data_IF_168970565768
#
_entry.id   IF_168970565768
#
_cell.length_a   1.000
_cell.length_b   1.000
_cell.length_c   1.000
_cell.angle_alpha   90.00
_cell.angle_beta   90.00
_cell.angle_gamma   90.00
#
_symmetry.space_group_name_H-M   'P 1'
#
loop_
_entity.id
_entity.type
_entity.pdbx_description
1 polymer ?
#
# COMPACT_ATOMS: atom_id res chain seq x y z
N UNK A 1 -1.81 -6.86 7.85
CA UNK A 1 -2.70 -8.19 7.10
C UNK A 1 -3.41 -7.26 6.29
N UNK A 2 -3.94 -7.91 4.80
CA UNK A 2 -4.88 -6.78 3.93
C UNK A 2 -6.25 -7.07 4.60
N UNK A 3 -6.47 -5.49 4.91
CA UNK A 3 -7.73 -4.98 4.99
C UNK A 3 -9.23 -5.58 4.45
N UNK A 4 -9.87 -5.78 5.12
CA UNK A 4 -11.16 -6.73 4.61
C UNK A 4 -12.34 -5.46 4.78
N UNK A 5 -12.55 -4.60 4.41
CA UNK A 5 -13.66 -4.04 4.36
C UNK A 5 -14.72 -4.62 4.52
N UNK A 6 -15.52 -5.14 4.86
CA UNK A 6 -16.82 -5.80 4.87
C UNK A 6 -17.95 -4.95 4.49
N UNK A 7 -18.19 -4.86 3.14
CA UNK A 7 -19.26 -4.14 3.05
C UNK A 7 -20.42 -4.75 3.34
N UNK A 8 -21.15 -4.65 4.52
CA UNK A 8 -22.79 -5.71 4.52
C UNK A 8 -23.69 -4.90 3.35
N UNK A 9 -24.19 -4.95 2.59
CA UNK A 9 -24.97 -4.64 1.73
C UNK A 9 -25.26 -5.71 1.14
N UNK A 10 -26.46 -5.73 0.94
CA UNK A 10 -27.27 -6.94 0.25
C UNK A 10 -26.77 -6.61 -1.46
N UNK A 11 -25.69 -7.56 -1.87
CA UNK A 11 -25.00 -7.73 -2.94
C UNK A 11 -26.43 -8.14 -4.09
N UNK A 12 -26.50 -6.77 -4.79
CA UNK A 12 -27.66 -6.93 -5.85
C UNK A 12 -26.74 -7.69 -7.10
N UNK A 13 -27.40 -9.00 -7.39
CA UNK A 13 -26.84 -9.82 -8.21
C UNK A 13 -26.88 -8.93 -9.77
N UNK A 14 -25.49 -8.62 -9.84
CA UNK A 14 -25.15 -8.35 -11.51
C UNK A 14 -24.62 -6.93 -11.77
N UNK A 15 -23.94 -6.97 -10.54
CA UNK A 15 -23.16 -5.92 -10.89
C UNK A 15 -21.46 -6.41 -10.91
N UNK A 16 -20.53 -5.86 -12.19
CA UNK A 16 -19.40 -6.34 -12.57
C UNK A 16 -18.47 -6.03 -11.59
N UNK A 17 -17.45 -6.86 -11.21
CA UNK A 17 -16.10 -7.75 -10.43
C UNK A 17 -15.39 -6.14 -10.13
N UNK A 18 -14.89 -5.47 -11.51
CA UNK A 18 -14.57 -4.58 -11.54
C UNK A 18 -14.95 -3.14 -11.00
N UNK A 19 -16.59 -2.56 -11.38
CA UNK A 19 -17.17 -1.71 -10.64
C UNK A 19 -16.71 -1.59 -9.20
N UNK A 20 -17.13 -3.17 -8.26
CA UNK A 20 -17.09 -3.00 -7.15
C UNK A 20 -15.43 -2.98 -6.49
N UNK A 21 -15.05 -3.41 -7.25
CA UNK A 21 -13.58 -2.97 -6.73
C UNK A 21 -12.96 -1.77 -6.54
N UNK A 22 -13.53 -0.82 -8.02
CA UNK A 22 -13.27 0.89 -7.77
C UNK A 22 -13.96 1.80 -6.66
N UNK A 23 -15.16 0.90 -6.54
CA UNK A 23 -15.71 1.46 -5.08
C UNK A 23 -15.16 1.14 -4.03
N UNK A 24 -14.71 -0.22 -3.83
CA UNK A 24 -13.88 -0.39 -2.22
C UNK A 24 -12.59 -0.13 -3.02
N UNK A 25 -12.02 0.49 -3.73
CA UNK A 25 -10.52 1.49 -3.79
C UNK A 25 -10.68 2.75 -3.01
N UNK A 26 -12.18 3.27 -3.68
CA UNK A 26 -12.38 5.00 -3.49
C UNK A 26 -12.47 4.40 -1.98
N UNK A 27 -13.46 4.13 -1.21
CA UNK A 27 -14.19 3.84 0.33
C UNK A 27 -12.86 3.91 0.99
N UNK A 28 -11.83 2.61 0.86
CA UNK A 28 -10.37 2.83 1.29
C UNK A 28 -10.14 4.19 1.60
N UNK A 29 -9.62 5.04 0.59
CA UNK A 29 -9.32 6.22 0.43
C UNK A 29 -9.91 7.54 1.10
N UNK A 30 -11.23 7.22 1.47
CA UNK A 30 -12.01 8.15 2.30
C UNK A 30 -11.68 7.67 3.68
N UNK A 31 -11.91 6.47 4.03
CA UNK A 31 -11.73 6.20 5.12
C UNK A 31 -9.64 6.22 5.57
N UNK A 32 -8.76 6.43 4.83
CA UNK A 32 -7.59 6.67 5.39
C UNK A 32 -8.03 7.95 5.69
N UNK A 33 -8.03 8.99 4.74
CA UNK A 33 -8.26 10.11 4.50
C UNK A 33 -9.18 11.00 6.03
N UNK A 34 -9.98 10.28 6.06
CA UNK A 34 -10.91 10.49 7.85
C UNK A 34 -9.94 10.45 8.60
N UNK A 35 -9.77 9.16 8.35
CA UNK A 35 -9.00 8.60 9.98
C UNK A 35 -7.72 9.37 10.15
N UNK A 36 -6.67 9.96 8.83
CA UNK A 36 -5.84 11.17 9.19
C UNK A 36 -6.45 12.54 9.65
N UNK A 37 -7.73 12.69 8.87
CA UNK A 37 -8.24 13.93 9.86
C UNK A 37 -8.48 14.36 11.34
N UNK A 38 -9.19 12.97 12.06
CA UNK A 38 -9.61 12.36 13.28
C UNK A 38 -8.15 12.43 13.67
N UNK A 39 -7.20 11.45 13.24
CA UNK A 39 -5.81 11.63 14.17
C UNK A 39 -5.23 13.04 14.11
N UNK A 40 -5.64 14.36 13.77
CA UNK A 40 -5.36 15.27 13.80
C UNK A 40 -5.59 16.22 14.72
N UNK A 41 -6.88 15.60 15.06
CA UNK A 41 -7.99 16.23 16.38
C UNK A 41 -7.90 15.19 17.77
N UNK A 42 -7.55 14.05 17.82
CA UNK A 42 -7.62 13.53 18.87
C UNK A 42 -6.19 13.20 19.55
N UNK A 43 -6.39 13.45 21.06
CA UNK A 43 -5.04 12.55 21.43
C UNK A 43 -4.67 11.65 21.66
N UNK A 44 -3.71 10.80 21.66
CA UNK A 44 -2.92 9.21 21.16
C UNK A 44 -3.66 8.35 22.29
N UNK A 45 -3.64 8.70 23.52
CA UNK A 45 -4.30 7.80 24.04
C UNK A 45 -5.80 7.36 23.59
N UNK A 46 -6.95 8.32 23.06
CA UNK A 46 -7.96 7.81 22.55
C UNK A 46 -7.90 7.18 20.89
N UNK A 47 -6.97 7.10 20.15
CA UNK A 47 -6.18 6.52 19.27
C UNK A 47 -6.01 4.99 19.61
N UNK A 48 -5.37 4.70 20.72
CA UNK A 48 -5.52 3.22 20.90
C UNK A 48 -6.45 2.45 21.56
N UNK A 49 -7.46 3.45 22.20
CA UNK A 49 -8.87 2.44 22.61
C UNK A 49 -10.04 1.91 21.40
N UNK A 50 -9.49 2.35 20.34
CA UNK A 50 -10.43 2.40 18.96
C UNK A 50 -11.29 3.43 19.02
N UNK A 51 -11.98 3.41 17.20
CA UNK A 51 -12.89 4.90 17.72
C UNK A 51 -14.01 4.72 16.00
N UNK A 52 -15.09 5.12 16.19
CA UNK A 52 -16.13 5.42 14.80
C UNK A 52 -15.04 6.84 14.30
N UNK A 53 -15.45 6.16 13.41
CA UNK A 53 -14.94 7.11 12.07
C UNK A 53 -16.14 7.40 11.36
N UNK A 54 -16.52 8.79 11.32
CA UNK A 54 -17.57 9.43 10.37
C UNK A 54 -17.31 9.80 8.91
N UNK A 55 -17.92 9.03 7.74
CA UNK A 55 -17.02 9.46 6.74
C UNK A 55 -18.15 10.36 5.64
N UNK A 56 -18.37 11.62 5.67
CA UNK A 56 -19.06 12.30 4.11
C UNK A 56 -19.42 11.43 3.30
N UNK A 57 -20.65 11.24 2.78
CA UNK A 57 -20.98 10.63 1.75
C UNK A 57 -20.78 11.27 0.30
N UNK A 58 -20.32 12.20 0.02
CA UNK A 58 -19.26 13.29 -0.65
C UNK A 58 -18.67 12.43 -1.24
N UNK A 59 -19.15 11.64 -2.35
CA UNK A 59 -18.00 10.44 -3.10
C UNK A 59 -17.94 8.99 -3.40
N UNK A 60 -19.00 8.18 -1.92
CA UNK A 60 -19.29 6.92 -2.07
C UNK A 60 -20.47 6.93 -2.74
N UNK A 61 -20.99 8.12 -3.94
CA UNK A 61 -22.27 7.46 -4.91
C UNK A 61 -21.61 7.25 -5.61
N UNK A 62 -22.00 6.04 -6.50
CA UNK A 62 -21.70 5.15 -7.36
C UNK A 62 -22.09 6.11 -8.96
N UNK A 63 -21.85 6.32 -9.80
CA UNK A 63 -22.39 6.88 -10.98
C UNK A 63 -23.25 6.35 -11.32
N UNK A 64 -24.37 6.66 -12.21
CA UNK A 64 -25.55 5.95 -12.56
C UNK A 64 -26.08 6.63 -13.86
N UNK A 65 -25.82 6.03 -15.04
CA UNK A 65 -26.42 6.74 -16.32
C UNK A 65 -27.55 6.24 -16.63
N UNK A 66 -28.49 8.01 -16.60
CA UNK A 66 -29.44 8.15 -16.78
C UNK A 66 -29.59 7.77 -18.94
N UNK A 67 -30.76 7.00 -18.84
CA UNK A 67 -30.82 6.78 -20.16
C UNK A 67 -31.48 8.41 -20.80
N UNK A 68 -31.84 9.16 -19.73
CA UNK A 68 -32.98 10.37 -19.95
C UNK A 68 -31.88 11.48 -20.44
N UNK A 69 -31.99 11.60 -21.70
CA UNK A 69 -31.21 12.77 -22.84
C UNK A 69 -31.26 12.83 -23.89
N UNK A 70 -31.38 13.98 -24.86
CA UNK A 70 -31.72 14.09 -26.20
C UNK A 70 -33.29 14.49 -26.15
N UNK A 71 -33.27 15.20 -27.25
CA UNK A 71 -34.59 15.38 -27.70
C UNK A 71 -35.67 14.05 -28.01
N UNK A 72 -36.97 13.66 -27.33
CA UNK A 72 -37.81 12.52 -27.41
C UNK A 72 -39.03 12.64 -27.98
N UNK A 73 -39.77 12.10 -29.03
CA UNK A 73 -41.25 11.94 -29.33
C UNK A 73 -41.80 10.36 -28.57
N UNK A 74 -42.65 10.66 -28.03
CA UNK A 74 -42.68 9.35 -27.35
C UNK A 74 -44.51 9.78 -27.41
N UNK A 75 -45.42 8.81 -28.06
CA UNK A 75 -46.80 8.51 -27.89
C UNK A 75 -47.72 8.15 -26.72
N UNK A 76 -48.21 9.00 -25.86
CA UNK A 76 -48.14 8.97 -24.54
C UNK A 76 -50.35 8.16 -24.56
N UNK A 77 -50.53 6.97 -24.43
CA UNK A 77 -51.80 6.51 -25.38
C UNK A 77 -52.60 7.31 -23.61
N UNK A 78 -53.86 7.54 -24.09
CA UNK A 78 -55.33 8.29 -23.07
C UNK A 78 -54.83 10.34 -22.89
N UNK A 79 -54.34 10.99 -23.58
CA UNK A 79 -54.50 12.11 -24.02
C UNK A 79 -55.51 12.34 -24.95
N UNK A 80 -56.55 12.79 -23.47
CA UNK A 80 -58.26 13.63 -23.69
C UNK A 80 -58.05 14.97 -23.88
N UNK A 81 -56.99 16.04 -23.51
CA UNK A 81 -56.46 16.96 -23.07
C UNK A 81 -55.70 18.08 -23.68
N UNK A 82 -54.97 17.53 -24.37
CA UNK A 82 -53.61 18.03 -25.13
C UNK A 82 -53.73 18.28 -26.19
N UNK A 83 -53.40 19.10 -27.30
CA UNK A 83 -52.99 18.89 -28.79
C UNK A 83 -51.60 19.87 -29.08
N UNK A 84 -50.71 19.32 -30.30
CA UNK A 84 -49.34 19.78 -30.86
C UNK A 84 -49.20 21.01 -30.45
N UNK A 85 -48.81 20.91 -29.32
CA UNK A 85 -47.77 22.79 -29.46
C UNK A 85 -48.14 23.41 -28.07
N UNK A 86 -48.82 22.27 -27.41
CA UNK A 86 -49.06 22.64 -25.59
C UNK A 86 -48.43 22.28 -25.07
N UNK A 87 -47.39 23.36 -24.06
CA UNK A 87 -46.79 22.44 -22.63
C UNK A 87 -47.14 21.85 -21.56
N UNK A 88 -46.73 20.55 -21.69
CA UNK A 88 -46.47 19.96 -20.92
C UNK A 88 -46.13 20.04 -19.25
N UNK A 89 -47.02 20.35 -18.32
CA UNK A 89 -46.08 20.63 -16.76
C UNK A 89 -45.12 18.86 -16.72
N UNK A 90 -43.90 19.31 -16.58
CA UNK A 90 -43.10 18.43 -16.25
C UNK A 90 -43.13 17.64 -15.21
N UNK A 91 -43.81 16.39 -15.07
CA UNK A 91 -44.29 15.95 -13.45
C UNK A 91 -43.24 15.61 -12.98
N UNK A 92 -43.77 16.30 -11.59
CA UNK A 92 -42.86 16.56 -11.08
C UNK A 92 -42.28 15.30 -9.99
N UNK A 93 -41.51 14.42 -10.60
CA UNK A 93 -40.94 13.00 -10.43
C UNK A 93 -39.51 13.36 -10.43
N UNK A 94 -38.94 14.19 -10.17
CA UNK A 94 -37.49 14.46 -9.67
C UNK A 94 -37.88 15.07 -7.94
N UNK A 95 -37.96 13.91 -6.76
CA UNK A 95 -38.02 15.06 -5.62
C UNK A 95 -36.61 15.49 -5.73
N UNK A 96 -36.85 16.59 -5.62
CA UNK A 96 -36.00 17.36 -5.01
C UNK A 96 -36.32 17.51 -3.86
N UNK A 97 -36.15 16.70 -2.90
CA UNK A 97 -36.51 16.92 -1.45
C UNK A 97 -35.98 17.88 -1.05
N UNK A 98 -36.53 19.14 -1.04
CA UNK A 98 -36.36 20.28 -0.21
C UNK A 98 -36.42 20.07 1.31
N UNK A 99 -35.64 20.05 1.99
CA UNK A 99 -35.23 19.72 3.10
C UNK A 99 -35.90 20.62 3.92
N UNK A 100 -37.20 20.81 4.30
CA UNK A 100 -38.17 20.89 5.43
C UNK A 100 -37.13 21.11 6.66
N UNK A 101 -37.46 21.71 7.70
CA UNK A 101 -36.40 21.44 8.87
C UNK A 101 -37.82 20.69 9.75
N UNK A 102 -37.49 19.64 9.60
CA UNK A 102 -38.04 18.60 10.66
C UNK A 102 -38.78 17.79 9.76
N UNK A 103 -38.72 16.11 10.40
CA UNK A 103 -38.83 14.32 9.97
C UNK A 103 -38.63 14.42 9.19
N UNK A 104 -37.18 14.23 9.19
CA UNK A 104 -36.61 12.84 7.87
C UNK A 104 -35.23 12.75 8.83
N UNK A 105 -35.18 11.71 9.29
CA UNK A 105 -33.65 11.77 9.93
C UNK A 105 -32.72 11.30 8.57
N UNK A 106 -31.86 12.07 8.64
CA UNK A 106 -31.09 11.93 7.17
C UNK A 106 -29.75 11.41 8.29
N UNK A 107 -30.24 9.99 7.99
CA UNK A 107 -29.29 8.50 8.48
C UNK A 107 -28.26 8.63 7.21
N UNK A 108 -27.53 9.52 7.40
CA UNK A 108 -26.81 9.77 5.49
C UNK A 108 -25.13 10.34 6.10
N UNK A 109 -24.73 9.70 7.08
CA UNK A 109 -22.98 10.07 7.03
C UNK A 109 -22.77 8.39 7.65
N UNK A 110 -22.35 7.51 6.48
CA UNK A 110 -21.72 6.56 6.80
C UNK A 110 -20.67 6.69 8.47
N UNK A 111 -21.18 5.66 9.17
CA UNK A 111 -20.57 5.57 10.65
C UNK A 111 -19.26 3.77 10.29
N UNK A 112 -18.63 4.17 9.91
CA UNK A 112 -17.64 2.69 10.49
C UNK A 112 -16.93 3.07 12.01
N UNK A 113 -17.30 1.52 12.48
CA UNK A 113 -16.30 1.16 13.71
C UNK A 113 -15.58 0.59 13.21
N UNK A 114 -14.38 0.97 13.47
CA UNK A 114 -12.91 0.44 13.14
C UNK A 114 -12.76 -0.40 14.41
N UNK A 115 -12.08 -0.99 14.87
CA UNK A 115 -11.21 -1.73 15.68
C UNK A 115 -9.88 -0.98 15.80
N UNK A 116 -9.31 -1.12 17.57
CA UNK A 116 -7.94 -0.43 17.43
C UNK A 116 -7.22 -1.07 16.70
N UNK A 117 -7.00 -2.14 16.19
CA UNK A 117 -6.24 -2.49 15.05
C UNK A 117 -6.16 -2.22 13.57
N UNK A 118 -7.55 -2.06 13.22
CA UNK A 118 -7.55 -1.50 11.90
C UNK A 118 -7.46 -0.20 11.71
N UNK A 119 -7.86 0.53 13.14
CA UNK A 119 -7.20 2.24 12.80
C UNK A 119 -5.75 2.30 12.51
N UNK A 120 -5.35 1.48 13.45
CA UNK A 120 -3.65 1.16 13.92
C UNK A 120 -3.28 1.28 12.06
N UNK A 121 -3.75 0.07 11.58
CA UNK A 121 -3.15 -0.38 9.83
C UNK A 121 -3.30 0.39 8.83
N UNK A 122 -4.77 1.04 9.25
CA UNK A 122 -5.12 2.14 8.13
C UNK A 122 -4.15 3.40 8.17
N UNK A 123 -3.70 3.71 9.48
CA UNK A 123 -3.10 4.70 9.77
C UNK A 123 -1.18 4.29 9.40
N UNK A 124 -1.38 3.69 9.49
CA UNK A 124 0.44 2.87 9.15
C UNK A 124 0.51 2.54 7.97
N UNK A 125 -0.26 2.48 7.16
CA UNK A 125 -0.52 1.87 5.57
C UNK A 125 0.51 3.00 4.68
N UNK A 126 0.27 4.23 4.88
CA UNK A 126 1.11 5.59 4.26
C UNK A 126 2.26 5.75 4.37
N UNK A 127 2.94 4.98 5.37
CA UNK A 127 4.05 4.50 6.30
C UNK A 127 5.02 4.00 5.76
N UNK A 128 6.50 4.79 5.46
CA UNK A 128 7.21 3.83 5.21
C UNK A 128 9.01 4.28 5.75
N UNK A 129 9.53 3.69 5.94
CA UNK A 129 10.87 3.57 6.43
C UNK A 129 11.74 4.17 4.97
N UNK A 130 12.34 5.73 4.97
CA UNK A 130 12.35 6.72 3.78
C UNK A 130 14.13 5.38 2.88
N UNK A 131 13.80 5.24 1.54
CA UNK A 131 15.24 4.82 1.10
C UNK A 131 15.64 3.50 1.21
N UNK A 132 14.41 2.48 1.50
CA UNK A 132 14.75 1.49 2.06
C UNK A 132 15.11 0.43 1.08
N UNK A 133 16.91 0.56 0.92
CA UNK A 133 17.68 -0.50 -0.19
C UNK A 133 17.12 -2.24 -0.05
N UNK A 134 16.91 -2.75 -1.33
CA UNK A 134 16.59 -3.86 -0.91
C UNK A 134 18.50 -4.16 -1.18
N UNK A 135 19.62 -4.57 0.19
CA UNK A 135 20.58 -4.40 0.25
C UNK A 135 20.94 -6.01 0.85
N UNK A 136 21.39 -6.90 -0.45
CA UNK A 136 21.87 -8.09 -0.15
C UNK A 136 20.91 -9.55 -0.15
N UNK A 137 21.43 -10.63 -0.47
CA UNK A 137 20.30 -11.86 -0.38
C UNK A 137 21.01 -12.14 1.46
N UNK A 138 21.15 -11.90 1.95
CA UNK A 138 21.63 -12.72 3.49
C UNK A 138 21.03 -13.36 4.43
N UNK A 139 19.78 -13.22 4.36
CA UNK A 139 18.95 -14.24 4.91
C UNK A 139 17.16 -14.47 3.81
N UNK A 140 17.50 -15.65 2.87
CA UNK A 140 16.14 -16.23 2.20
C UNK A 140 15.53 -16.46 3.18
N UNK A 141 13.99 -15.65 3.69
CA UNK A 141 13.09 -16.48 4.50
C UNK A 141 11.61 -16.45 3.20
N UNK A 142 12.18 -15.93 1.94
CA UNK A 142 10.71 -15.41 1.40
C UNK A 142 10.69 -15.86 0.52
N UNK A 143 10.45 -17.18 -0.15
CA UNK A 143 10.35 -17.56 -1.40
C UNK A 143 9.34 -17.06 -2.33
N UNK A 144 9.34 -16.13 -3.33
CA UNK A 144 8.72 -16.05 -4.22
C UNK A 144 8.41 -16.89 -5.47
N UNK A 145 7.26 -16.55 -5.92
CA UNK A 145 6.70 -17.39 -6.91
C UNK A 145 6.70 -16.57 -8.52
N UNK A 146 7.75 -16.87 -9.04
CA UNK A 146 7.90 -16.10 -10.40
C UNK A 146 7.79 -17.06 -11.27
N UNK A 147 7.33 -16.32 -12.53
CA UNK A 147 6.55 -17.13 -14.15
C UNK A 147 7.69 -17.48 -14.55
N UNK A 148 8.16 -18.71 -14.45
CA UNK A 148 9.08 -19.05 -15.31
C UNK A 148 8.95 -19.41 -16.75
N UNK A 149 7.62 -19.15 -17.33
CA UNK A 149 7.45 -19.43 -18.51
C UNK A 149 6.04 -20.75 -18.79
N UNK A 150 6.85 -21.98 -19.93
CA UNK A 150 5.88 -22.76 -20.42
C UNK A 150 6.57 -24.06 -19.86
N UNK A 151 5.63 -25.33 -19.56
CA UNK A 151 6.63 -26.77 -19.39
C UNK A 151 5.26 -27.47 -19.78
N UNK A 152 5.42 -28.43 -20.53
CA UNK A 152 4.49 -29.76 -21.27
C UNK A 152 3.43 -30.50 -20.16
N UNK A 153 4.29 -30.45 -19.00
CA UNK A 153 3.07 -30.96 -17.91
C UNK A 153 3.39 -30.54 -16.82
N UNK A 154 1.92 -30.49 -16.07
CA UNK A 154 1.80 -29.58 -14.77
C UNK A 154 0.90 -29.78 -14.05
N UNK A 155 0.11 -29.11 -13.15
CA UNK A 155 -1.37 -28.92 -12.37
C UNK A 155 -2.63 -28.34 -14.05
N UNK A 156 -3.24 -29.00 -13.41
CA UNK A 156 -4.48 -28.98 -14.45
C UNK A 156 -5.28 -27.50 -14.11
N UNK A 157 -5.14 -26.41 -12.87
CA UNK A 157 -5.14 -25.54 -12.95
C UNK A 157 -3.80 -24.37 -13.44
N UNK A 158 -2.86 -24.47 -14.18
CA UNK A 158 -1.79 -23.97 -14.60
C UNK A 158 -1.85 -23.72 -15.85
N UNK A 159 -2.92 -24.82 -16.51
CA UNK A 159 -3.10 -24.59 -17.93
C UNK A 159 -2.90 -23.30 -18.80
N UNK A 160 -2.43 -23.16 -20.16
CA UNK A 160 -2.73 -22.28 -20.85
C UNK A 160 -3.15 -22.13 -21.82
N UNK A 161 -4.41 -22.33 -21.76
CA UNK A 161 -5.71 -22.84 -22.81
C UNK A 161 -5.51 -21.98 -23.95
N UNK A 162 -4.73 -20.37 -23.95
CA UNK A 162 -4.25 -19.80 -25.38
C UNK A 162 -3.50 -20.52 -26.00
N UNK A 163 -2.30 -21.10 -25.30
CA UNK A 163 -1.24 -21.23 -25.99
C UNK A 163 -1.60 -22.93 -26.79
N UNK A 164 -2.10 -23.51 -25.59
CA UNK A 164 -2.32 -24.98 -26.21
C UNK A 164 -3.52 -24.79 -27.38
N UNK A 165 -4.61 -24.15 -27.40
CA UNK A 165 -5.35 -24.24 -28.80
C UNK A 165 -4.00 -23.88 -30.19
N UNK A 166 -3.43 -22.86 -29.28
CA UNK A 166 -2.20 -22.59 -30.44
C UNK A 166 -1.51 -23.16 -31.39
N UNK A 167 -0.73 -23.93 -30.35
CA UNK A 167 -0.30 -25.34 -30.74
C UNK A 167 -0.88 -26.23 -31.44
N UNK A 168 -2.34 -26.43 -30.91
CA UNK A 168 -3.34 -27.36 -31.46
C UNK A 168 -3.55 -27.43 -33.07
N UNK A 169 -4.02 -25.60 -32.85
CA UNK A 169 -4.07 -25.64 -34.37
C UNK A 169 -2.72 -25.14 -35.02
N UNK A 170 -1.82 -24.80 -34.97
CA UNK A 170 -0.35 -25.00 -35.92
C UNK A 170 -0.28 -26.57 -36.41
N UNK A 171 -0.28 -27.19 -35.19
CA UNK A 171 -0.10 -29.25 -35.48
C UNK A 171 -0.84 -29.46 -36.68
N UNK A 172 -2.59 -28.90 -36.60
CA UNK A 172 -3.55 -29.45 -37.57
C UNK A 172 -3.38 -28.80 -38.23
N UNK A 173 -2.85 -27.44 -39.07
CA UNK A 173 -2.77 -27.10 -39.94
C UNK A 173 -1.08 -27.89 -40.57
N UNK A 174 -0.17 -28.08 -40.34
CA UNK A 174 0.72 -29.09 -40.53
C UNK A 174 0.69 -30.33 -41.00
N UNK A 175 -0.48 -30.98 -40.31
CA UNK A 175 -0.61 -32.45 -40.88
C UNK A 175 -1.80 -32.06 -41.75
N UNK A 176 -2.38 -30.97 -42.38
CA UNK A 176 -3.52 -30.86 -43.15
C UNK A 176 -4.50 -31.39 -42.97
N UNK A 177 -5.05 -31.53 -41.29
CA UNK A 177 -6.12 -31.96 -40.92
C UNK A 177 -7.27 -31.36 -42.02
N UNK A 178 -8.33 -32.45 -42.87
CA UNK A 178 -9.61 -31.77 -43.29
C UNK A 178 -10.69 -30.63 -42.60
N UNK A 179 -10.22 -29.48 -43.45
CA UNK A 179 -12.02 -28.96 -42.43
C UNK A 179 -13.12 -29.26 -42.34
N UNK A 180 -13.97 -29.28 -41.44
CA UNK A 180 -15.36 -29.68 -41.52
C UNK A 180 -16.57 -29.10 -42.33
N UNK A 181 -15.93 -27.89 -43.08
CA UNK A 181 -17.01 -27.55 -44.48
C UNK A 181 -15.90 -28.68 -45.29
N UNK A 182 -15.14 -28.86 -45.85
CA UNK A 182 -14.38 -29.95 -47.13
C UNK A 182 -15.42 -31.18 -46.87
N UNK A 183 -15.54 -31.91 -45.53
CA UNK A 183 -16.59 -33.13 -45.41
C UNK A 183 -17.93 -32.77 -45.51
N UNK A 184 -18.56 -31.53 -44.89
CA UNK A 184 -19.86 -31.54 -45.27
C UNK A 184 -20.32 -31.26 -46.65
N UNK A 185 -19.32 -30.31 -47.63
CA UNK A 185 -19.30 -30.04 -49.30
C UNK A 185 -19.43 -31.51 -49.67
N UNK A 186 -18.87 -32.73 -48.81
CA UNK A 186 -18.54 -34.06 -49.67
C UNK A 186 -19.50 -34.87 -49.38
N UNK A 187 -20.36 -34.67 -48.02
CA UNK A 187 -21.57 -35.09 -47.97
C UNK A 187 -22.42 -34.77 -48.58
N UNK A 188 -22.59 -34.18 -49.01
CA UNK A 188 -23.71 -33.11 -49.49
C UNK A 188 -23.61 -33.49 -51.17
N UNK A 189 -22.16 -33.92 -51.93
CA UNK A 189 -22.13 -34.33 -53.21
C UNK A 189 -22.53 -35.89 -53.31
N UNK A 190 -22.34 -36.48 -52.55
CA UNK A 190 -22.85 -38.13 -52.29
C UNK A 190 -24.17 -37.55 -52.21
N UNK A 191 -24.80 -37.14 -51.50
CA UNK A 191 -26.60 -36.87 -51.50
C UNK A 191 -27.31 -36.36 -52.60
N UNK A 192 -26.32 -35.64 -53.54
CA UNK A 192 -26.82 -35.31 -54.75
C UNK A 192 -26.15 -36.20 -55.90
N UNK A 193 -25.63 -37.03 -55.62
CA UNK A 193 -25.11 -38.02 -56.69
C UNK A 193 -25.78 -39.00 -57.19
N UNK A 194 -26.11 -39.13 -58.42
CA UNK A 194 -27.33 -40.02 -59.03
C UNK A 194 -26.41 -41.17 -59.34
N UNK A 195 -25.66 -41.07 -60.22
CA UNK A 195 -24.17 -42.02 -60.75
C UNK A 195 -23.61 -42.81 -59.74
N UNK A 196 -23.66 -43.97 -59.80
CA UNK A 196 -22.91 -45.35 -59.30
C UNK A 196 -21.26 -45.31 -59.41
N UNK A 197 -20.96 -44.72 -60.10
CA UNK A 197 -19.43 -45.02 -60.38
C UNK A 197 -18.66 -43.44 -59.71
N UNK A 198 -19.62 -42.51 -60.14
CA UNK A 198 -19.27 -41.62 -59.26
C UNK A 198 -19.29 -41.54 -57.60
N UNK A 199 -20.66 -41.70 -57.01
CA UNK A 199 -20.65 -42.20 -55.70
C UNK A 199 -19.83 -42.96 -55.19
N UNK A 200 -19.60 -44.49 -55.73
CA UNK A 200 -17.97 -44.55 -55.26
C UNK A 200 -16.89 -44.12 -55.56
N UNK A 201 -16.73 -43.22 -56.05
CA UNK A 201 -15.40 -42.26 -56.02
C UNK A 201 -15.29 -41.39 -55.04
N UNK A 202 -16.72 -40.99 -54.70
CA UNK A 202 -16.78 -39.49 -53.37
C UNK A 202 -16.72 -40.39 -51.80
N UNK A 203 -17.14 -41.26 -52.04
CA UNK A 203 -17.77 -42.63 -50.41
C UNK A 203 -15.87 -42.97 -49.82
N UNK A 204 -15.24 -43.52 -51.46
CA UNK A 204 -13.77 -43.70 -51.04
C UNK A 204 -12.93 -42.31 -50.57
N UNK A 205 -13.29 -41.10 -51.41
CA UNK A 205 -13.03 -40.03 -50.80
C UNK A 205 -13.33 -39.24 -49.13
N UNK A 206 -14.62 -40.03 -49.31
CA UNK A 206 -14.96 -39.50 -47.32
C UNK A 206 -14.27 -40.64 -46.51
N UNK A 207 -14.30 -41.38 -47.12
CA UNK A 207 -13.78 -42.28 -46.12
C UNK A 207 -11.94 -41.50 -46.02
N UNK A 208 -11.00 -41.62 -46.76
CA UNK A 208 -9.60 -41.22 -46.54
C UNK A 208 -9.89 -40.09 -45.83
N UNK A 209 -11.09 -38.79 -46.00
CA UNK A 209 -11.08 -37.46 -44.92
C UNK A 209 -11.53 -38.21 -43.51
N UNK A 210 -12.16 -39.02 -43.28
CA UNK A 210 -12.60 -39.33 -42.28
C UNK A 210 -11.65 -40.02 -41.19
N UNK A 211 -10.95 -40.63 -41.66
CA UNK A 211 -9.76 -41.84 -41.48
C UNK A 211 -8.61 -40.63 -40.99
N UNK A 212 -8.14 -39.96 -41.60
CA UNK A 212 -7.42 -38.57 -42.04
C UNK A 212 -7.80 -37.75 -40.35
N UNK A 213 -8.49 -37.62 -40.32
CA UNK A 213 -9.83 -36.49 -39.08
C UNK A 213 -9.59 -37.50 -37.69
N UNK A 214 -9.96 -38.80 -37.80
CA UNK A 214 -9.75 -39.79 -36.75
C UNK A 214 -8.18 -39.45 -36.12
N UNK A 215 -7.50 -39.68 -37.46
CA UNK A 215 -5.50 -39.63 -36.51
C UNK A 215 -5.30 -38.39 -36.39
N UNK A 216 -5.96 -37.79 -36.68
CA UNK A 216 -5.22 -35.71 -35.91
C UNK A 216 -6.19 -35.71 -34.84
N UNK A 217 -6.48 -35.92 -33.19
CA UNK A 217 -6.66 -35.32 -32.87
C UNK A 217 -7.22 -33.82 -32.30
N UNK A 218 -7.93 -33.13 -31.95
CA UNK A 218 -8.16 -32.09 -32.05
C UNK A 218 -7.26 -31.24 -30.72
N UNK A 219 -7.29 -31.65 -29.38
CA UNK A 219 -5.83 -31.37 -29.09
C UNK A 219 -5.11 -32.89 -28.69
N UNK A 220 -3.96 -32.75 -28.80
CA UNK A 220 -2.78 -33.57 -28.43
C UNK A 220 -2.13 -33.58 -27.21
N UNK A 221 -2.02 -34.27 -25.89
CA UNK A 221 -1.00 -34.04 -24.87
C UNK A 221 0.04 -33.47 -25.53
N UNK A 222 0.42 -33.61 -26.54
CA UNK A 222 1.38 -32.62 -27.31
C UNK A 222 1.55 -31.56 -27.38
N UNK A 223 0.30 -30.82 -27.48
CA UNK A 223 0.21 -29.82 -27.29
C UNK A 223 -0.49 -29.29 -25.69
N UNK A 224 -0.46 -29.79 -24.80
CA UNK A 224 -0.71 -29.31 -23.77
C UNK A 224 0.33 -28.54 -23.39
N UNK A 225 0.16 -27.21 -22.35
CA UNK A 225 1.30 -26.06 -22.12
C UNK A 225 0.75 -25.89 -20.81
N UNK A 226 1.65 -26.16 -20.03
CA UNK A 226 0.91 -25.28 -18.38
C UNK A 226 1.81 -24.64 -17.65
N UNK A 227 1.60 -23.16 -17.19
CA UNK A 227 2.45 -22.19 -16.68
C UNK A 227 3.51 -22.55 -15.68
N UNK A 228 4.53 -22.33 -15.91
CA UNK A 228 5.55 -22.96 -14.58
C UNK A 228 5.84 -21.90 -14.01
N UNK A 229 5.90 -21.86 -12.81
CA UNK A 229 6.13 -20.89 -11.88
C UNK A 229 7.56 -21.59 -11.09
N UNK A 230 8.37 -20.90 -10.76
CA UNK A 230 9.63 -21.12 -9.82
C UNK A 230 9.74 -20.41 -8.63
N UNK A 231 10.33 -21.03 -7.72
CA UNK A 231 10.99 -20.36 -6.35
C UNK A 231 11.62 -19.46 -6.68
N UNK A 232 11.48 -18.21 -6.67
CA UNK A 232 13.08 -17.64 -6.46
C UNK A 232 12.76 -17.14 -5.40
N UNK A 233 14.12 -17.11 -4.35
CA UNK A 233 14.36 -16.22 -3.24
C UNK A 233 14.44 -14.53 -3.55
N UNK A 234 13.29 -14.04 -2.80
CA UNK A 234 13.37 -12.81 -3.03
C UNK A 234 14.29 -12.36 -1.95
N UNK A 235 14.77 -11.17 -2.23
CA UNK A 235 16.23 -10.36 -0.75
C UNK A 235 15.03 -9.68 -0.32
N UNK A 236 15.40 -10.06 1.09
CA UNK A 236 14.79 -9.43 2.39
C UNK A 236 15.11 -7.93 2.32
N UNK A 237 14.92 -6.82 2.58
CA UNK A 237 15.51 -5.87 2.75
C UNK A 237 15.45 -6.13 4.71
N UNK A 238 16.66 -5.94 5.15
CA UNK A 238 16.88 -6.19 6.72
C UNK A 238 17.09 -4.99 6.96
N UNK A 239 16.83 -4.02 8.28
CA UNK A 239 16.78 -2.72 8.86
C UNK A 239 17.28 -2.78 10.19
N UNK A 240 17.91 -1.79 10.83
CA UNK A 240 18.20 -1.69 12.29
C UNK A 240 17.56 0.08 12.23
N UNK A 241 16.91 0.22 13.30
CA UNK A 241 16.58 1.72 14.28
C UNK A 241 17.28 1.45 15.12
N UNK A 242 18.07 2.53 15.04
CA UNK A 242 18.23 3.33 16.53
C UNK A 242 17.62 3.88 17.00
N UNK A 243 17.17 4.17 18.30
CA UNK A 243 16.24 5.14 19.24
C UNK A 243 17.10 5.47 20.37
N UNK A 244 17.98 6.96 19.81
CA UNK A 244 18.18 7.47 21.00
C UNK A 244 17.27 8.59 21.48
N UNK A 245 17.05 8.11 22.88
CA UNK A 245 16.41 9.03 23.84
C UNK A 245 17.34 9.92 25.02
N UNK A 246 16.84 11.18 24.97
CA UNK A 246 18.29 12.24 26.15
C UNK A 246 16.90 12.24 27.34
N UNK A 247 17.59 11.57 28.39
CA UNK A 247 16.85 11.40 29.70
C UNK A 247 17.75 12.18 30.58
N UNK A 248 18.34 13.35 30.59
CA UNK A 248 19.07 14.49 31.12
C UNK A 248 17.91 15.16 32.25
N UNK A 249 18.10 15.76 33.16
CA UNK A 249 17.94 17.37 33.43
C UNK A 249 17.17 17.83 33.45
N UNK A 250 17.81 18.77 31.96
CA UNK A 250 17.14 19.83 31.08
C UNK A 250 15.62 18.86 30.57
N UNK A 251 15.16 18.13 30.55
CA UNK A 251 14.17 17.31 30.12
C UNK A 251 12.75 17.22 31.17
N UNK A 252 11.88 18.07 31.24
CA UNK A 252 11.10 18.24 31.91
C UNK A 252 10.12 17.37 31.85
N UNK A 253 9.38 16.82 32.68
CA UNK A 253 8.06 15.36 32.51
C UNK A 253 7.51 15.48 31.29
N UNK A 254 7.01 16.14 31.14
CA UNK A 254 5.99 16.60 29.88
C UNK A 254 7.24 16.11 28.43
N UNK A 255 8.18 16.91 28.45
CA UNK A 255 9.05 16.79 26.87
C UNK A 255 9.41 15.36 27.04
N UNK A 256 9.56 14.32 28.41
CA UNK A 256 9.77 13.03 28.36
C UNK A 256 8.94 12.23 27.86
N UNK A 257 7.78 12.34 28.38
CA UNK A 257 5.96 12.15 27.52
C UNK A 257 5.82 12.29 26.22
N UNK A 258 6.52 13.26 25.58
CA UNK A 258 6.14 13.63 24.17
C UNK A 258 6.89 12.61 23.40
N UNK A 259 8.34 12.50 23.96
CA UNK A 259 9.90 11.97 23.45
C UNK A 259 9.29 10.25 23.43
N UNK A 260 8.62 9.93 24.55
CA UNK A 260 8.12 8.80 24.73
C UNK A 260 7.04 7.98 23.79
N UNK A 261 6.35 8.83 23.68
CA UNK A 261 4.72 8.68 23.13
C UNK A 261 5.42 8.51 21.35
N UNK A 262 6.60 9.63 21.00
CA UNK A 262 6.85 9.02 19.11
C UNK A 262 7.47 7.75 19.25
N UNK A 263 8.10 7.41 20.57
CA UNK A 263 9.02 6.71 20.27
C UNK A 263 7.99 5.12 20.52
N UNK A 264 6.88 5.19 21.10
CA UNK A 264 6.07 3.83 21.30
C UNK A 264 5.63 3.92 20.12
N UNK A 265 5.15 5.02 19.14
CA UNK A 265 4.32 4.71 18.17
C UNK A 265 5.28 4.73 16.93
N UNK A 266 6.63 4.90 16.57
CA UNK A 266 7.71 3.97 15.93
C UNK A 266 7.98 2.61 16.34
N UNK A 267 7.83 2.19 17.44
CA UNK A 267 7.91 0.71 17.95
C UNK A 267 6.86 -0.33 17.31
N UNK A 268 5.86 0.51 17.43
CA UNK A 268 4.13 0.07 16.87
C UNK A 268 4.45 -0.30 15.89
N UNK A 269 4.60 1.23 14.74
CA UNK A 269 4.97 1.04 13.24
C UNK A 269 6.00 -0.03 12.74
N UNK A 270 6.92 0.38 13.17
CA UNK A 270 8.12 -1.02 13.01
C UNK A 270 7.78 -2.61 12.67
N UNK A 271 7.28 -2.73 14.06
CA UNK A 271 6.87 -4.23 14.53
C UNK A 271 5.84 -4.51 13.82
N UNK A 272 4.62 -3.62 13.36
CA UNK A 272 3.46 -3.85 12.20
C UNK A 272 3.92 -3.83 11.16
N UNK A 273 4.81 -3.17 10.39
CA UNK A 273 4.66 -2.74 8.75
C UNK A 273 5.81 -3.64 8.18
N UNK A 274 7.31 -4.09 9.55
CA UNK A 274 8.48 -4.86 8.83
C UNK A 274 8.67 -6.10 9.60
N UNK A 275 8.97 -7.63 9.47
CA UNK A 275 9.28 -8.20 9.82
C UNK A 275 10.65 -8.76 10.27
N UNK A 276 11.62 -8.26 9.66
CA UNK A 276 12.77 -8.17 9.31
C UNK A 276 13.63 -6.58 10.16
N UNK A 277 13.20 -6.39 10.92
CA UNK A 277 13.76 -4.99 11.54
C UNK A 277 14.40 -5.23 13.27
N UNK A 278 15.44 -4.50 13.61
CA UNK A 278 15.91 -5.00 14.84
C UNK A 278 15.64 -3.47 15.31
N UNK A 279 15.24 -3.44 16.78
CA UNK A 279 15.34 -2.03 17.09
C UNK A 279 16.19 -2.04 18.14
N UNK A 280 17.10 -1.51 18.66
CA UNK A 280 18.27 -0.58 19.20
C UNK A 280 17.60 0.53 20.15
N UNK A 281 17.65 0.49 21.27
CA UNK A 281 17.59 1.55 22.37
C UNK A 281 18.98 1.74 23.20
N UNK A 282 18.96 3.46 23.01
CA UNK A 282 20.23 4.18 23.72
C UNK A 282 19.69 5.64 24.70
N UNK A 283 19.72 5.05 25.54
CA UNK A 283 19.51 6.23 26.19
C UNK A 283 21.07 6.76 26.67
N UNK A 284 20.82 8.47 26.70
CA UNK A 284 21.61 9.29 27.27
C UNK A 284 21.68 9.97 28.01
N UNK A 285 22.64 10.75 29.10
CA UNK A 285 23.14 12.18 29.99
C UNK A 285 24.24 12.34 29.19
N UNK A 286 25.01 12.16 30.52
CA UNK A 286 26.87 12.46 30.80
C UNK A 286 27.35 10.82 30.02
N UNK A 287 26.73 9.97 30.26
CA UNK A 287 27.20 8.63 29.27
C UNK A 287 25.53 7.83 28.76
N UNK A 288 26.06 7.21 27.80
CA UNK A 288 25.19 6.20 26.83
C UNK A 288 25.74 4.92 26.99
N UNK A 289 23.73 4.49 27.10
CA UNK A 289 24.37 2.95 27.51
C UNK A 289 22.87 2.10 26.65
N UNK A 290 22.93 0.99 26.11
CA UNK A 290 21.92 0.33 25.40
C UNK A 290 21.38 -0.22 26.33
N UNK A 291 19.61 -0.08 26.33
CA UNK A 291 19.15 -0.40 27.04
C UNK A 291 18.01 -1.70 26.32
N UNK A 292 16.98 -2.35 27.67
CA UNK A 292 16.16 -2.99 26.97
C UNK A 292 14.89 -2.06 26.79
N UNK A 293 13.71 -2.33 25.98
CA UNK A 293 12.18 -1.74 25.87
C UNK A 293 11.80 -1.01 27.09
N UNK A 294 11.59 -1.94 28.41
CA UNK A 294 11.33 -1.78 29.71
C UNK A 294 11.76 -0.47 30.03
N UNK A 295 13.43 -0.71 30.02
CA UNK A 295 14.11 0.52 31.01
C UNK A 295 14.35 2.18 29.84
N UNK A 296 13.94 1.63 28.22
CA UNK A 296 13.65 2.61 27.88
C UNK A 296 12.71 3.56 28.02
N UNK A 297 11.55 3.12 28.28
CA UNK A 297 10.26 3.86 28.26
C UNK A 297 9.82 3.94 30.25
N UNK A 298 10.35 3.37 31.04
CA UNK A 298 10.40 3.51 32.26
C UNK A 298 11.05 3.60 33.31
N UNK A 299 12.38 3.13 32.87
CA UNK A 299 13.52 3.96 33.55
C UNK A 299 14.08 5.51 34.07
N UNK A 300 13.95 5.65 35.33
CA UNK A 300 15.07 6.96 35.84
C UNK A 300 16.07 7.13 35.56
N UNK A 301 16.46 8.01 34.95
CA UNK A 301 17.57 8.23 34.85
C UNK A 301 17.97 9.81 34.77
N UNK A 302 18.93 10.66 35.66
CA UNK A 302 19.22 12.48 36.22
C UNK A 302 20.82 12.05 35.55
N UNK A 303 21.01 13.31 34.82
CA UNK A 303 22.79 13.52 34.64
C UNK A 303 22.88 14.61 33.78
N UNK A 304 24.06 15.09 33.12
CA UNK A 304 24.09 15.68 32.36
C UNK A 304 23.72 15.30 31.27
N UNK A 305 23.95 16.55 30.09
CA UNK A 305 23.80 15.87 28.67
C UNK A 305 24.51 16.47 27.92
N UNK A 306 24.61 15.05 27.38
CA UNK A 306 26.29 14.68 26.35
C UNK A 306 26.17 14.21 24.81
N UNK A 307 25.41 14.67 24.44
CA UNK A 307 24.56 13.86 23.15
C UNK A 307 25.91 13.10 22.44
N UNK A 308 26.85 13.52 22.29
CA UNK A 308 28.68 12.99 21.48
C UNK A 308 28.52 10.94 21.96
N UNK A 309 28.51 10.97 23.43
CA UNK A 309 28.35 10.03 24.01
C UNK A 309 27.12 8.77 23.19
N UNK A 310 26.30 9.02 22.94
CA UNK A 310 24.79 8.31 22.67
C UNK A 310 25.39 8.23 21.16
N UNK A 311 25.99 8.88 20.44
CA UNK A 311 26.35 8.67 18.71
C UNK A 311 27.79 8.14 18.79
N UNK A 312 28.37 7.99 19.84
CA UNK A 312 29.69 6.81 20.27
C UNK A 312 28.79 5.78 20.30
N UNK A 313 28.29 5.16 21.18
CA UNK A 313 27.72 4.10 21.90
C UNK A 313 26.91 3.38 20.25
N UNK A 314 26.21 4.44 19.14
CA UNK A 314 25.77 3.78 18.52
C UNK A 314 26.50 3.69 17.06
N UNK A 315 27.94 4.47 17.28
CA UNK A 315 29.02 3.61 15.91
C UNK A 315 29.24 2.23 16.32
N UNK A 316 29.71 2.41 17.79
CA UNK A 316 30.05 1.30 18.29
C UNK A 316 29.38 -0.42 17.91
N UNK A 317 28.58 -0.26 18.14
CA UNK A 317 27.03 -0.93 18.12
C UNK A 317 26.72 -1.31 16.76
N UNK A 318 26.86 -0.45 15.97
CA UNK A 318 27.04 -0.49 14.19
C UNK A 318 28.64 -1.34 14.31
N UNK A 319 29.14 -0.93 14.42
CA UNK A 319 30.45 -1.59 14.37
C UNK A 319 30.71 -2.98 14.33
N UNK A 320 30.13 -3.62 15.73
CA UNK A 320 30.25 -4.91 16.09
C UNK A 320 28.81 -5.68 15.61
N UNK A 321 27.96 -5.39 15.46
CA UNK A 321 26.98 -5.91 15.40
C UNK A 321 25.90 -5.58 13.86
N UNK A 322 26.57 -4.31 13.14
CA UNK A 322 25.61 -4.55 12.03
C UNK A 322 26.32 -3.84 10.73
N UNK A 323 26.90 -4.97 9.74
CA UNK A 323 27.89 -3.79 8.51
C UNK A 323 26.72 -3.77 7.85
N UNK A 324 27.17 -1.76 7.19
CA UNK A 324 26.37 -1.04 6.66
C UNK A 324 26.03 -1.86 5.17
N UNK A 325 26.45 -2.64 4.70
CA UNK A 325 26.76 -3.14 3.31
C UNK A 325 25.70 -4.18 3.16
N UNK A 326 25.07 -4.96 4.91
CA UNK A 326 24.02 -5.82 4.34
C UNK A 326 22.77 -5.23 5.32
N UNK A 327 23.44 -4.20 6.32
CA UNK A 327 21.73 -3.58 6.74
C UNK A 327 21.67 -1.90 6.53
N UNK A 328 20.63 -1.99 6.55
CA UNK A 328 19.75 -0.57 6.38
C UNK A 328 19.91 -0.08 7.75
N UNK A 329 20.30 1.31 8.16
CA UNK A 329 20.68 1.61 9.11
C UNK A 329 19.95 3.06 9.23
N UNK A 330 19.19 3.34 10.30
CA UNK A 330 18.29 4.14 10.82
C UNK A 330 18.48 4.54 12.05
N UNK A 331 17.80 6.10 12.01
CA UNK A 331 18.39 6.25 13.93
C UNK A 331 17.43 7.92 13.76
N UNK A 332 17.03 7.95 14.56
CA UNK A 332 15.83 8.85 15.57
C UNK A 332 16.04 9.28 17.01
N UNK A 333 16.74 10.67 17.02
CA UNK A 333 16.87 11.08 18.66
C UNK A 333 15.90 12.17 18.96
N UNK A 334 15.95 11.83 20.00
CA UNK A 334 14.87 12.91 20.38
C UNK A 334 15.16 13.73 21.80
N UNK A 335 15.56 14.87 21.75
CA UNK A 335 15.96 15.71 22.81
C UNK A 335 15.39 17.45 22.89
N UNK A 336 15.67 18.17 23.83
CA UNK A 336 15.22 19.21 24.49
C UNK A 336 15.86 19.97 23.61
N UNK A 337 17.29 20.17 22.98
CA UNK A 337 17.86 20.16 22.22
C UNK A 337 19.42 21.14 22.85
N UNK A 338 19.08 20.88 23.96
CA UNK A 338 19.78 21.35 25.18
C UNK A 338 21.73 20.86 24.96
N UNK A 339 22.82 20.69 25.09
CA UNK A 339 24.13 19.99 24.93
C UNK A 339 24.88 21.19 25.56
N UNK A 340 25.93 20.44 26.37
CA UNK A 340 27.53 20.73 26.46
C UNK A 340 27.98 21.89 25.82
N UNK A 341 28.59 23.04 25.88
CA UNK A 341 29.63 23.64 24.73
C UNK A 341 30.19 22.75 24.36
N UNK A 342 31.20 22.42 24.92
CA UNK A 342 32.50 21.62 25.26
C UNK A 342 31.69 19.97 24.25
N UNK A 343 30.93 19.61 23.82
CA UNK A 343 30.09 18.66 23.53
C UNK A 343 29.79 19.01 21.48
N UNK A 344 29.63 20.62 21.87
CA UNK A 344 29.07 20.37 19.78
C UNK A 344 29.90 20.01 18.94
N UNK A 345 31.21 20.31 18.71
CA UNK A 345 32.20 20.22 17.76
C UNK A 345 32.51 18.64 17.57
N UNK A 346 32.57 17.79 18.71
CA UNK A 346 32.24 16.36 19.12
C UNK A 346 31.38 15.61 18.12
N UNK A 347 29.93 16.43 18.26
CA UNK A 347 29.00 15.85 17.88
C UNK A 347 29.06 15.85 16.53
N UNK A 348 29.21 17.06 15.93
CA UNK A 348 29.24 17.44 14.51
C UNK A 348 30.48 16.56 13.72
N UNK A 349 31.33 16.21 14.27
CA UNK A 349 32.04 15.62 13.52
C UNK A 349 31.75 13.71 13.88
N UNK A 350 31.11 13.65 14.85
CA UNK A 350 31.05 12.02 14.78
C UNK A 350 29.70 11.80 13.88
N UNK A 351 28.73 12.98 13.97
CA UNK A 351 27.69 13.06 12.51
C UNK A 351 28.20 12.92 11.54
N UNK A 352 29.25 13.71 11.64
CA UNK A 352 29.53 13.85 9.63
C UNK A 352 30.02 12.71 8.75
N UNK A 353 31.27 12.06 10.02
CA UNK A 353 32.29 11.46 9.57
C UNK A 353 31.82 9.73 10.28
N UNK A 354 31.15 9.60 10.73
CA UNK A 354 30.77 7.86 11.32
C UNK A 354 29.07 7.84 11.12
N UNK A 355 28.28 8.23 11.42
CA UNK A 355 27.02 8.17 11.38
C UNK A 355 25.99 8.74 10.35
N UNK A 356 26.28 9.78 9.91
CA UNK A 356 25.07 10.41 8.79
C UNK A 356 26.02 8.94 6.89
N UNK A 357 27.33 9.35 6.97
CA UNK A 357 27.22 8.28 5.76
C UNK A 357 27.16 6.83 5.92
N UNK A 358 26.23 5.74 7.12
CA UNK A 358 26.66 4.88 6.93
C UNK A 358 24.49 4.83 7.49
N UNK A 359 23.88 6.00 7.64
CA UNK A 359 22.18 5.64 8.03
C UNK A 359 21.89 6.30 6.51
N UNK A 360 21.25 5.66 6.03
CA UNK A 360 19.67 6.07 5.35
C UNK A 360 19.23 7.21 5.47
N UNK A 361 18.73 7.24 6.71
CA UNK A 361 17.53 8.06 7.40
C UNK A 361 18.04 8.74 8.79
N UNK A 362 17.86 9.81 8.94
CA UNK A 362 18.40 10.33 10.55
C UNK A 362 17.02 10.87 10.65
N UNK A 363 16.63 11.16 11.15
CA UNK A 363 15.64 11.48 12.58
C UNK A 363 15.69 12.05 13.64
N UNK A 364 15.58 13.69 13.61
CA UNK A 364 15.69 14.34 14.62
C UNK A 364 14.83 15.30 15.21
N UNK A 365 14.61 14.81 16.82
CA UNK A 365 12.91 15.49 17.50
C UNK A 365 13.34 16.31 18.35
N UNK A 366 13.07 17.69 18.50
CA UNK A 366 13.44 18.76 19.20
C UNK A 366 11.75 18.47 19.93
N UNK A 367 12.38 18.45 21.55
CA UNK A 367 11.26 18.57 22.90
C UNK A 367 10.63 19.89 22.72
N UNK A 368 9.54 20.61 22.64
CA UNK A 368 10.08 21.97 23.43
C UNK A 368 9.05 22.02 25.05
N UNK A 369 9.07 22.89 25.91
CA UNK A 369 8.10 23.31 26.70
C UNK A 369 6.69 23.17 26.58
N UNK A 370 5.68 23.14 27.32
CA UNK A 370 4.45 23.51 27.21
C UNK A 370 3.87 24.85 27.09
N UNK A 371 3.34 24.99 25.90
CA UNK A 371 2.78 26.19 25.86
C UNK A 371 3.69 27.01 24.79
N UNK A 372 4.79 27.03 24.42
CA UNK A 372 5.81 27.54 23.28
C UNK A 372 4.57 26.97 21.95
N UNK A 373 4.63 27.60 20.56
CA UNK A 373 4.80 27.47 19.34
C UNK A 373 5.58 26.99 19.11
N UNK A 374 5.86 25.93 18.26
CA UNK A 374 7.16 25.63 17.50
C UNK A 374 7.74 26.80 16.49
N UNK A 375 7.04 27.48 16.37
CA UNK A 375 7.23 29.06 15.73
C UNK A 375 8.22 29.54 16.43
N UNK A 376 8.20 29.79 17.79
CA UNK A 376 8.29 30.65 18.74
C UNK A 376 9.65 30.24 19.51
N UNK A 377 10.01 28.93 19.48
CA UNK A 377 11.27 28.38 19.85
C UNK A 377 12.69 28.52 19.46
N UNK A 378 13.22 29.28 20.15
CA UNK A 378 14.79 29.84 19.63
C UNK A 378 15.70 28.17 19.35
N UNK A 379 16.37 28.80 18.28
CA UNK A 379 17.08 27.82 17.74
C UNK A 379 18.09 27.21 18.84
N UNK A 380 17.91 26.55 19.31
CA UNK A 380 18.80 25.43 20.37
C UNK A 380 20.03 25.02 19.91
N UNK A 381 21.06 24.96 20.29
CA UNK A 381 22.25 24.68 20.12
C UNK A 381 22.34 23.60 18.99
N UNK A 382 21.90 22.24 19.55
CA UNK A 382 21.79 21.35 18.28
C UNK A 382 21.45 21.87 17.43
N UNK A 383 19.88 22.23 17.27
CA UNK A 383 18.81 22.69 16.20
C UNK A 383 20.03 23.22 15.20
N UNK A 384 20.87 24.33 15.61
CA UNK A 384 21.54 25.02 14.75
C UNK A 384 22.54 24.31 14.17
N UNK A 385 23.23 23.34 14.86
CA UNK A 385 24.25 22.60 14.07
C UNK A 385 23.84 21.46 13.44
N UNK A 386 22.59 21.00 13.48
CA UNK A 386 22.14 19.46 12.80
C UNK A 386 21.85 20.57 11.48
N UNK A 387 21.07 21.76 11.19
CA UNK A 387 20.45 22.85 10.36
C UNK A 387 21.48 22.62 9.55
N UNK A 388 22.60 23.40 10.10
CA UNK A 388 24.00 23.65 9.03
C UNK A 388 24.63 21.87 8.34
N UNK A 389 24.29 21.07 9.17
CA UNK A 389 24.79 19.79 8.10
C UNK A 389 23.69 19.31 7.08
N UNK A 390 22.41 19.31 7.63
CA UNK A 390 21.21 19.38 6.86
C UNK A 390 21.25 20.26 5.53
N UNK A 391 21.77 21.46 5.67
CA UNK A 391 22.35 22.25 4.30
C UNK A 391 23.37 21.82 3.40
N UNK A 392 23.91 20.94 4.36
CA UNK A 392 25.56 20.67 3.42
C UNK A 392 24.89 18.80 3.16
N UNK A 393 23.63 18.80 2.82
CA UNK A 393 23.02 17.38 1.84
C UNK A 393 22.90 16.19 2.62
N UNK A 394 23.04 16.11 3.81
CA UNK A 394 22.98 15.09 4.84
C UNK A 394 21.58 14.65 4.97
N UNK A 395 21.58 13.37 5.11
CA UNK A 395 20.08 12.13 4.72
C UNK A 395 19.46 12.86 6.06
N UNK A 396 19.20 14.40 6.76
CA UNK A 396 18.47 14.39 7.91
C UNK A 396 17.70 15.02 7.79
N UNK A 397 16.47 14.52 8.70
CA UNK A 397 15.14 15.56 8.67
C UNK A 397 15.23 15.93 10.18
N UNK A 398 14.26 17.49 10.18
CA UNK A 398 14.56 17.68 11.48
C UNK A 398 12.99 18.71 11.98
N UNK A 399 12.71 18.09 12.96
CA UNK A 399 11.34 18.68 13.78
C UNK A 399 11.18 19.04 15.00
N UNK A 400 10.46 20.22 15.18
CA UNK A 400 10.33 21.08 16.84
C UNK A 400 8.70 20.00 17.17
N UNK A 401 8.45 19.83 18.22
CA UNK A 401 7.38 19.46 19.13
C UNK A 401 7.25 20.02 20.39
N UNK A 402 6.00 20.49 20.34
CA UNK A 402 5.67 20.82 21.90
C UNK A 402 4.47 20.56 22.85
N UNK A 403 3.33 20.20 21.86
CA UNK A 403 1.99 19.90 22.05
C UNK A 403 1.70 18.28 21.53
N UNK A 404 1.05 17.13 22.18
CA UNK A 404 0.60 15.72 22.21
C UNK A 404 0.24 16.08 21.04
N UNK A 405 -0.84 16.85 20.39
CA UNK A 405 -1.85 16.89 19.18
C UNK A 405 -1.01 16.79 18.07
N UNK A 406 0.52 17.27 18.42
CA UNK A 406 1.59 17.36 16.72
C UNK A 406 2.74 16.48 16.78
N UNK A 407 2.51 15.27 17.38
CA UNK A 407 3.39 14.37 17.39
C UNK A 407 3.09 13.18 16.14
N UNK A 408 1.33 13.79 15.71
CA UNK A 408 1.19 12.30 14.82
C UNK A 408 1.34 13.21 13.77
N UNK A 409 1.14 14.15 13.16
CA UNK A 409 1.71 15.17 12.16
C UNK A 409 3.15 14.64 11.69
N UNK A 410 4.33 15.28 12.87
CA UNK A 410 5.28 15.39 12.45
C UNK A 410 5.95 14.06 12.55
N UNK A 411 5.80 12.86 13.07
CA UNK A 411 5.58 11.64 13.03
C UNK A 411 5.33 11.04 11.37
N UNK A 412 3.85 11.47 10.96
CA UNK A 412 3.73 11.27 9.61
C UNK A 412 4.76 12.12 8.04
N UNK A 413 4.92 13.10 8.75
CA UNK A 413 5.75 14.10 7.66
C UNK A 413 7.57 13.43 7.98
N UNK A 414 7.97 12.99 8.72
CA UNK A 414 9.13 12.23 8.84
C UNK A 414 9.12 10.74 8.13
N UNK A 415 8.33 10.07 8.33
CA UNK A 415 7.78 8.46 7.34
C UNK A 415 7.23 8.68 6.66
N UNK A 416 6.24 9.44 5.71
CA UNK A 416 5.76 9.26 4.99
C UNK A 416 6.15 8.88 3.70
N UNK A 417 5.54 7.78 2.68
CA UNK A 417 6.44 7.58 1.89
C UNK A 417 6.38 8.30 0.50
N UNK A 418 7.76 8.46 0.29
CA UNK A 418 8.15 9.99 -0.75
C UNK A 418 8.27 8.85 -2.22
N UNK A 419 7.21 9.65 -2.82
CA UNK A 419 6.89 9.03 -4.42
C UNK A 419 8.86 8.94 -5.07
N UNK A 420 9.23 8.24 -4.93
CA UNK A 420 10.66 8.00 -5.92
C UNK A 420 10.80 8.43 -7.16
N UNK A 421 11.06 8.84 -7.91
CA UNK A 421 10.38 9.50 -9.14
C UNK A 421 11.12 8.39 -10.25
N UNK A 422 11.94 7.20 -9.29
CA UNK A 422 12.33 6.40 -10.02
C UNK A 422 10.88 5.41 -10.46
N UNK A 423 9.85 4.99 -9.75
CA UNK A 423 8.77 4.47 -9.97
C UNK A 423 7.67 4.03 -11.08
N UNK A 424 7.65 6.10 -11.34
CA UNK A 424 7.33 6.04 -12.91
C UNK A 424 7.54 5.84 -13.79
N UNK A 425 9.17 5.22 -13.80
CA UNK A 425 9.74 4.90 -15.31
C UNK A 425 10.09 3.33 -15.47
N UNK A 426 9.17 2.34 -14.38
CA UNK A 426 9.15 1.38 -15.45
C UNK A 426 7.78 0.74 -15.97
N UNK A 427 7.97 0.75 -17.08
CA UNK A 427 6.53 0.01 -18.16
C UNK A 427 5.86 -1.11 -18.24
#
# INVERSE_FOLDING_TARGET
MPIHIIDRRLNPGGKSLENRQRFLRRAKSLVQGAVKKTSQERDIKDVLEGGEVTIPLDGMHEPRFRREGGTRDMVLPGNKKFIEGDYLQRSGQGSAKNSGPGEGDSEDAFRFVLSRDEFVDLFLDDLELPDLAKRKIAQTESEGIQRAGYTTSGSPANISVSRTVKLALARRIALKRPRKEEIEELEAAIAACTDEDELEVLLAQLEKLKAKTKRIPFIDPLDIRYRRFETVPKPVAQAVMFCLMDVSGSMSEHMKDLAKRFYMLLYVFLKRRYKHVEIVFIRHTDRAEEVDEQTFFYGPASGGTLVSSALQAMHEIVRERFNPSDWNIYAAQASDGDNSYSDGELTGLLLTDKILPVCQFFAYLEVGESGGSAFDLSDSSLWTLYDRLRNSGAPLSMRKVSERSEIFPVFHDLFQRRETAQEKAAP
#
